data_IF_339181195990
#
_entry.id   IF_339181195990
#
_cell.length_a   1.000
_cell.length_b   1.000
_cell.length_c   1.000
_cell.angle_alpha   90.00
_cell.angle_beta   90.00
_cell.angle_gamma   90.00
#
_symmetry.space_group_name_H-M   'P 1'
#
loop_
_entity.id
_entity.type
_entity.pdbx_description
1 polymer ?
#
# COMPACT_ATOMS: atom_id res chain seq x y z
N UNK A 1 -8.94 -34.71 -7.43
CA UNK A 1 -8.93 -34.92 -5.95
C UNK A 1 -7.65 -36.28 -5.20
N UNK A 2 -7.56 -37.36 -5.53
CA UNK A 2 -6.74 -38.04 -5.17
C UNK A 2 -5.71 -37.87 -5.30
N UNK A 3 -4.79 -36.84 -6.18
CA UNK A 3 -3.73 -36.10 -5.93
C UNK A 3 -3.55 -35.45 -5.03
N UNK A 4 -4.13 -34.32 -4.52
CA UNK A 4 -4.66 -33.68 -3.68
C UNK A 4 -4.22 -34.25 -1.91
N UNK A 5 -5.41 -35.18 -2.12
CA UNK A 5 -5.18 -36.37 -0.44
C UNK A 5 -3.90 -36.85 -0.46
N UNK A 6 -3.04 -37.67 -1.63
CA UNK A 6 -2.03 -38.02 -1.37
C UNK A 6 -0.76 -36.22 -0.97
N UNK A 7 -0.96 -35.79 -1.39
CA UNK A 7 0.77 -34.89 -1.25
C UNK A 7 -0.69 -33.88 0.57
N UNK A 8 -1.39 -33.78 1.33
CA UNK A 8 -2.03 -33.75 2.02
C UNK A 8 -0.89 -34.11 2.91
N UNK A 9 -1.75 -36.09 2.61
CA UNK A 9 -0.85 -36.78 3.77
C UNK A 9 0.13 -36.99 4.05
N UNK A 10 0.99 -36.95 2.46
CA UNK A 10 2.60 -36.31 2.94
C UNK A 10 2.90 -35.46 3.17
N UNK A 11 2.44 -33.96 3.41
CA UNK A 11 2.67 -33.05 4.05
C UNK A 11 2.56 -32.86 5.63
N UNK A 12 1.43 -33.61 6.07
CA UNK A 12 0.92 -33.91 7.43
C UNK A 12 2.11 -34.67 8.37
N UNK A 13 2.48 -35.60 7.40
CA UNK A 13 2.69 -37.20 7.56
C UNK A 13 2.48 -37.72 8.40
N UNK A 14 0.46 -38.33 8.27
CA UNK A 14 -0.15 -38.89 8.84
C UNK A 14 -1.50 -38.85 7.70
N UNK A 15 -2.00 -40.10 8.10
CA UNK A 15 -3.39 -40.24 7.27
C UNK A 15 -4.75 -39.37 7.82
N UNK A 16 -5.19 -38.98 6.76
CA UNK A 16 -6.29 -37.60 7.02
C UNK A 16 -7.61 -38.50 7.42
N UNK A 17 -8.10 -38.09 8.48
CA UNK A 17 -9.52 -38.55 8.91
C UNK A 17 -10.61 -38.65 7.65
N UNK A 18 -11.99 -38.87 7.88
CA UNK A 18 -12.67 -38.59 7.19
C UNK A 18 -13.25 -37.18 6.99
N UNK A 19 -13.19 -36.29 8.07
CA UNK A 19 -13.85 -34.79 7.87
C UNK A 19 -13.03 -34.12 7.25
N UNK A 20 -11.64 -34.62 7.77
CA UNK A 20 -10.77 -33.21 6.46
C UNK A 20 -10.56 -34.07 5.23
N UNK A 21 -10.90 -35.18 4.85
CA UNK A 21 -11.59 -35.81 3.48
C UNK A 21 -12.45 -34.36 2.72
N UNK A 22 -13.71 -34.70 3.88
CA UNK A 22 -14.89 -34.15 3.06
C UNK A 22 -14.30 -32.14 3.01
N UNK A 23 -13.37 -31.67 4.39
CA UNK A 23 -13.15 -30.39 3.79
C UNK A 23 -11.94 -30.14 2.66
N UNK A 24 -11.02 -31.10 2.40
CA UNK A 24 -10.52 -31.12 0.96
C UNK A 24 -11.09 -31.18 -0.47
N UNK A 25 -12.31 -31.83 -0.10
CA UNK A 25 -13.30 -32.02 -1.17
C UNK A 25 -13.72 -31.17 -1.46
N UNK A 26 -14.85 -30.25 -0.24
CA UNK A 26 -14.71 -28.74 -0.33
C UNK A 26 -14.52 -27.75 -0.81
N UNK A 27 -13.17 -27.79 -0.26
CA UNK A 27 -11.97 -27.09 -0.66
C UNK A 27 -11.59 -26.95 -2.35
N UNK A 28 -11.64 -28.22 -2.75
CA UNK A 28 -11.05 -28.98 -4.19
C UNK A 28 -12.46 -28.28 -5.38
N UNK A 29 -13.91 -28.54 -4.64
CA UNK A 29 -15.19 -27.74 -5.62
C UNK A 29 -14.97 -26.45 -5.62
N UNK A 30 -14.52 -25.72 -4.27
CA UNK A 30 -15.19 -24.49 -4.25
C UNK A 30 -13.56 -23.86 -5.18
N UNK A 31 -12.60 -24.49 -5.31
CA UNK A 31 -11.73 -23.92 -6.06
C UNK A 31 -11.75 -24.21 -7.61
N UNK A 32 -12.01 -25.27 -7.81
CA UNK A 32 -12.99 -25.69 -9.26
C UNK A 32 -13.61 -24.60 -9.67
N UNK A 33 -15.16 -24.27 -9.03
CA UNK A 33 -16.08 -23.67 -9.67
C UNK A 33 -15.46 -22.44 -9.54
N UNK A 34 -15.15 -21.95 -8.50
CA UNK A 34 -14.99 -20.43 -8.18
C UNK A 34 -13.68 -19.70 -8.81
N UNK A 35 -12.25 -20.37 -8.72
CA UNK A 35 -11.05 -19.44 -9.05
C UNK A 35 -11.03 -20.34 -10.41
N UNK A 36 -10.76 -21.35 -11.04
CA UNK A 36 -10.27 -22.44 -11.81
C UNK A 36 -10.97 -21.72 -13.38
N UNK A 37 -12.28 -22.02 -13.09
CA UNK A 37 -13.24 -21.38 -14.04
C UNK A 37 -13.06 -20.33 -14.39
N UNK A 38 -13.10 -19.21 -13.25
CA UNK A 38 -12.53 -17.47 -13.85
C UNK A 38 -10.93 -17.36 -14.13
N UNK A 39 -10.84 -18.17 -14.75
CA UNK A 39 -9.17 -18.48 -14.87
C UNK A 39 -8.98 -18.38 -16.48
N UNK A 40 -8.81 -17.63 -16.87
CA UNK A 40 -7.98 -17.76 -18.57
C UNK A 40 -6.72 -18.54 -18.72
N UNK A 41 -6.09 -19.10 -17.84
CA UNK A 41 -4.70 -20.11 -17.67
C UNK A 41 -5.24 -21.05 -17.39
N UNK A 42 -4.11 -21.88 -17.67
CA UNK A 42 -4.71 -23.51 -17.74
C UNK A 42 -3.80 -23.79 -16.38
N UNK A 43 -4.76 -23.48 -15.39
CA UNK A 43 -4.14 -23.98 -13.55
C UNK A 43 -4.34 -25.30 -13.68
N UNK A 44 -3.93 -25.96 -13.44
CA UNK A 44 -4.22 -27.55 -12.50
C UNK A 44 -4.90 -27.32 -11.30
N UNK A 45 -6.25 -27.88 -10.98
CA UNK A 45 -7.16 -27.53 -9.91
C UNK A 45 -6.40 -28.37 -8.67
N UNK A 46 -5.85 -29.42 -9.27
CA UNK A 46 -4.95 -30.00 -7.65
C UNK A 46 -4.16 -29.45 -6.91
N UNK A 47 -3.32 -28.54 -7.80
CA UNK A 47 -1.71 -28.24 -7.79
C UNK A 47 -1.98 -26.87 -6.78
N UNK A 48 -3.52 -26.38 -7.54
CA UNK A 48 -4.01 -25.14 -6.96
C UNK A 48 -4.40 -25.07 -5.47
N UNK A 49 -5.04 -26.36 -4.80
CA UNK A 49 -5.80 -26.82 -4.10
C UNK A 49 -4.90 -26.80 -3.10
N UNK A 50 -3.49 -28.16 -3.43
CA UNK A 50 -2.43 -27.98 -2.57
C UNK A 50 -1.16 -26.95 -2.20
N UNK A 51 -1.48 -25.96 -2.85
CA UNK A 51 -1.24 -24.80 -2.49
C UNK A 51 -1.62 -23.86 -1.67
N UNK A 52 -3.53 -24.01 -1.81
CA UNK A 52 -4.16 -23.39 -0.61
C UNK A 52 -4.03 -23.98 0.40
N UNK A 53 -4.16 -25.39 0.24
CA UNK A 53 -3.72 -25.85 1.97
C UNK A 53 -2.23 -25.57 2.71
N UNK A 54 -0.92 -25.34 1.74
CA UNK A 54 0.06 -25.32 2.07
C UNK A 54 0.14 -23.94 3.28
N UNK A 55 -0.77 -22.96 2.05
CA UNK A 55 -0.38 -21.32 2.68
C UNK A 55 -1.60 -21.77 4.18
N UNK A 56 -2.60 -22.33 3.87
CA UNK A 56 -4.00 -22.06 5.57
C UNK A 56 -3.29 -22.89 6.22
N UNK A 57 -2.36 -24.04 6.45
CA UNK A 57 -0.97 -25.18 7.31
C UNK A 57 -0.27 -23.80 7.63
N UNK A 58 0.63 -22.88 6.79
CA UNK A 58 1.33 -22.03 7.32
C UNK A 58 1.13 -20.88 8.51
N UNK A 59 0.11 -20.44 7.99
CA UNK A 59 -0.76 -19.39 8.81
C UNK A 59 -1.30 -20.21 10.35
N UNK A 60 -1.74 -21.52 10.29
CA UNK A 60 -2.24 -22.63 11.53
C UNK A 60 -0.93 -23.01 11.85
N UNK A 61 0.19 -22.80 11.88
CA UNK A 61 1.55 -23.05 12.66
C UNK A 61 1.72 -24.81 12.60
N UNK A 62 1.19 -24.88 11.62
CA UNK A 62 0.92 -26.56 10.64
C UNK A 62 0.40 -27.59 10.99
N UNK A 63 0.01 -27.23 12.35
CA UNK A 63 -0.54 -28.32 13.15
C UNK A 63 -1.98 -29.03 12.25
N UNK A 64 -3.16 -28.23 12.05
CA UNK A 64 -4.42 -28.73 11.65
C UNK A 64 -5.14 -27.94 10.76
N UNK A 65 -5.85 -28.96 9.99
CA UNK A 65 -6.54 -28.21 8.98
C UNK A 65 -7.76 -27.23 9.87
N UNK A 66 -7.95 -25.86 9.33
CA UNK A 66 -9.28 -25.10 9.91
C UNK A 66 -10.75 -25.95 9.63
N UNK A 67 -11.08 -27.09 9.87
CA UNK A 67 -12.28 -27.80 9.86
C UNK A 67 -13.22 -27.27 10.11
N UNK A 68 -13.18 -25.91 11.08
CA UNK A 68 -14.24 -25.37 11.64
C UNK A 68 -14.88 -23.82 10.75
N UNK A 69 -14.21 -23.99 9.38
CA UNK A 69 -13.91 -22.64 8.51
C UNK A 69 -14.59 -23.63 7.45
N UNK A 70 -15.86 -22.08 6.62
CA UNK A 70 -16.89 -22.56 5.40
C UNK A 70 -16.18 -21.75 4.00
N UNK A 71 -15.94 -22.31 3.13
CA UNK A 71 -15.66 -21.45 1.89
C UNK A 71 -16.64 -20.88 1.58
N UNK A 72 -16.59 -19.48 1.20
CA UNK A 72 -17.62 -18.47 0.73
C UNK A 72 -16.89 -18.06 -0.65
N UNK A 73 -18.05 -17.42 -1.63
CA UNK A 73 -17.68 -16.61 -2.89
C UNK A 73 -17.83 -15.11 -2.45
N UNK A 74 -17.26 -14.85 -3.20
CA UNK A 74 -17.15 -12.83 -3.52
C UNK A 74 -18.75 -12.27 -3.47
N UNK A 75 -19.79 -13.29 -4.17
CA UNK A 75 -21.06 -12.69 -3.93
C UNK A 75 -21.78 -12.72 -2.56
N UNK A 76 -21.52 -14.08 -2.17
CA UNK A 76 -21.94 -14.25 -0.61
C UNK A 76 -21.22 -12.88 0.65
N UNK A 77 -19.84 -13.08 0.37
CA UNK A 77 -19.37 -11.65 0.97
C UNK A 77 -19.80 -10.83 0.89
N UNK A 78 -20.53 -10.07 -0.11
CA UNK A 78 -20.88 -9.10 -0.62
C UNK A 78 -22.42 -8.54 -0.20
N UNK A 79 -22.80 -9.69 -0.35
CA UNK A 79 -24.19 -9.84 0.21
C UNK A 79 -24.45 -10.04 1.55
N UNK A 80 -23.32 -10.25 2.34
CA UNK A 80 -23.57 -10.68 3.63
C UNK A 80 -23.21 -9.65 4.59
N UNK A 81 -21.69 -9.05 3.91
CA UNK A 81 -20.95 -8.21 4.54
C UNK A 81 -21.02 -6.86 4.16
N UNK A 82 -22.00 -5.93 4.94
CA UNK A 82 -21.65 -4.29 4.86
C UNK A 82 -20.63 -3.61 5.45
N UNK A 83 -20.00 -3.96 5.93
CA UNK A 83 -18.74 -3.53 6.96
C UNK A 83 -17.86 -3.88 7.00
N UNK A 84 -16.42 -3.40 7.42
CA UNK A 84 -14.91 -3.46 7.33
C UNK A 84 -14.78 -4.86 8.03
N UNK A 85 -14.24 -5.76 7.94
CA UNK A 85 -14.13 -7.16 8.73
C UNK A 85 -12.75 -7.27 8.71
N UNK A 86 -12.37 -7.80 10.00
CA UNK A 86 -10.76 -8.31 9.85
C UNK A 86 -10.72 -9.81 9.78
N UNK A 87 -9.50 -9.63 8.94
CA UNK A 87 -8.75 -11.23 8.59
C UNK A 87 -8.21 -11.81 9.61
N UNK A 88 -8.24 -12.81 10.59
CA UNK A 88 -7.68 -13.79 10.93
C UNK A 88 -8.48 -14.97 11.18
N UNK A 89 -7.20 -16.11 10.90
CA UNK A 89 -7.39 -17.59 11.28
C UNK A 89 -6.54 -17.86 12.40
N UNK A 90 -8.10 -18.29 13.47
CA UNK A 90 -7.50 -18.71 14.83
C UNK A 90 -7.59 -20.06 14.79
N UNK A 91 -6.93 -21.24 15.03
CA UNK A 91 -6.79 -22.15 15.75
C UNK A 91 -6.97 -22.30 17.45
N UNK A 92 -7.20 -21.44 17.72
CA UNK A 92 -7.86 -21.94 19.53
C UNK A 92 -9.40 -21.84 19.49
N UNK A 93 -10.19 -22.92 20.29
CA UNK A 93 -11.04 -22.97 20.79
C UNK A 93 -11.28 -22.05 22.09
N UNK A 94 -11.43 -20.48 21.45
CA UNK A 94 -11.11 -19.54 22.58
C UNK A 94 -12.90 -18.79 22.70
N UNK A 95 -13.17 -19.59 23.75
CA UNK A 95 -14.25 -18.92 24.62
C UNK A 95 -13.62 -17.80 25.34
N UNK A 96 -13.63 -16.77 24.90
CA UNK A 96 -12.78 -15.74 25.05
C UNK A 96 -12.29 -14.14 24.55
N UNK A 97 -14.08 -13.82 24.05
CA UNK A 97 -14.10 -12.45 23.84
C UNK A 97 -15.72 -11.81 24.66
N UNK A 98 -15.48 -12.29 25.47
CA UNK A 98 -16.58 -11.64 26.83
C UNK A 98 -15.86 -10.61 27.55
N UNK A 99 -15.79 -8.77 27.49
CA UNK A 99 -16.01 -7.96 27.92
C UNK A 99 -15.37 -6.93 27.66
N UNK A 100 -16.43 -5.96 27.09
CA UNK A 100 -16.50 -4.83 27.28
C UNK A 100 -18.15 -4.37 26.52
N UNK A 101 -18.69 -4.40 27.47
CA UNK A 101 -20.11 -3.83 27.96
C UNK A 101 -19.95 -2.30 27.12
N UNK A 102 -20.13 -1.70 26.74
CA UNK A 102 -20.66 -0.34 26.69
C UNK A 102 -21.59 -0.03 25.47
N UNK A 103 -23.19 0.02 25.85
CA UNK A 103 -24.42 0.82 25.32
C UNK A 103 -24.94 0.58 23.83
N UNK A 104 -25.35 -0.27 23.74
CA UNK A 104 -26.48 -0.22 22.75
C UNK A 104 -26.42 0.30 21.32
N UNK A 105 -25.32 -1.17 20.47
CA UNK A 105 -25.67 -1.21 19.18
C UNK A 105 -26.21 -2.31 18.71
N UNK A 106 -27.33 -2.35 17.69
CA UNK A 106 -27.80 -3.80 17.02
C UNK A 106 -26.69 -4.59 16.59
N UNK A 107 -26.91 -5.89 17.10
CA UNK A 107 -25.43 -6.67 16.62
C UNK A 107 -25.91 -7.61 15.38
N UNK A 108 -25.25 -6.47 14.29
CA UNK A 108 -26.12 -7.19 12.80
C UNK A 108 -24.84 -7.77 12.09
N UNK A 109 -25.14 -9.07 11.69
CA UNK A 109 -24.69 -10.63 11.03
C UNK A 109 -23.24 -10.29 10.24
N UNK A 110 -23.13 -11.28 10.81
CA UNK A 110 -21.48 -11.80 10.65
C UNK A 110 -20.17 -11.26 11.57
N UNK A 111 -20.85 -11.10 12.24
CA UNK A 111 -19.86 -11.09 13.48
C UNK A 111 -19.31 -12.60 14.27
N UNK A 112 -19.20 -13.66 13.85
CA UNK A 112 -18.88 -15.03 14.02
C UNK A 112 -18.91 -15.78 13.03
N UNK A 113 -19.00 -15.73 11.57
CA UNK A 113 -18.53 -16.58 10.64
C UNK A 113 -16.93 -16.92 10.21
N UNK A 114 -16.51 -18.05 10.70
CA UNK A 114 -15.42 -18.31 10.39
C UNK A 114 -15.20 -18.85 8.96
N UNK A 115 -15.24 -17.88 8.10
CA UNK A 115 -14.94 -18.34 6.14
C UNK A 115 -13.42 -18.37 6.09
N UNK A 116 -13.14 -18.62 4.74
CA UNK A 116 -11.97 -18.59 3.96
C UNK A 116 -12.63 -18.41 3.01
N UNK A 117 -12.31 -17.02 2.05
CA UNK A 117 -12.34 -16.43 1.00
C UNK A 117 -11.29 -16.80 -0.02
N UNK A 118 -11.53 -17.48 -1.48
CA UNK A 118 -10.93 -18.06 -2.21
C UNK A 118 -10.67 -16.79 -3.49
N UNK A 119 -10.01 -15.87 -3.79
CA UNK A 119 -9.89 -15.50 -5.19
C UNK A 119 -9.04 -14.89 -5.59
N UNK A 120 -9.01 -14.59 -6.88
CA UNK A 120 -7.93 -13.83 -8.15
C UNK A 120 -7.92 -12.61 -7.70
N UNK A 121 -6.32 -12.17 -6.96
CA UNK A 121 -6.41 -10.69 -6.96
C UNK A 121 -5.84 -9.90 -8.59
N UNK A 122 -6.37 -9.07 -8.63
CA UNK A 122 -6.17 -8.65 -10.25
C UNK A 122 -6.72 -7.21 -9.77
N UNK A 123 -5.88 -6.10 -11.17
CA UNK A 123 -6.56 -5.09 -11.21
C UNK A 123 -6.89 -4.60 -12.27
N UNK A 124 -7.27 -5.55 -13.23
CA UNK A 124 -8.32 -5.64 -14.47
C UNK A 124 -9.29 -6.64 -13.60
N UNK A 125 -10.29 -6.58 -13.07
CA UNK A 125 -11.47 -7.44 -13.19
C UNK A 125 -12.32 -7.46 -14.50
N UNK A 126 -12.71 -8.57 -14.25
CA UNK A 126 -14.36 -8.37 -15.64
C UNK A 126 -14.89 -7.60 -15.55
N UNK A 127 -15.53 -7.23 -17.11
CA UNK A 127 -16.28 -5.65 -17.25
C UNK A 127 -16.90 -5.50 -17.08
N UNK A 128 -17.96 -7.30 -16.70
CA UNK A 128 -19.32 -7.48 -16.23
C UNK A 128 -19.23 -7.39 -15.04
N UNK A 129 -18.74 -7.66 -13.82
CA UNK A 129 -18.85 -7.60 -12.75
C UNK A 129 -18.19 -5.95 -12.05
N UNK A 130 -18.30 -5.61 -12.63
CA UNK A 130 -17.45 -4.26 -12.15
C UNK A 130 -18.65 -3.19 -12.72
N UNK A 131 -19.51 -2.28 -11.74
CA UNK A 131 -20.03 -1.06 -12.37
C UNK A 131 -19.26 -0.02 -13.29
N UNK A 132 -19.86 1.27 -13.60
CA UNK A 132 -19.04 2.19 -14.15
C UNK A 132 -17.78 2.70 -13.52
N UNK A 133 -17.64 2.57 -12.20
CA UNK A 133 -16.73 3.02 -11.20
C UNK A 133 -15.48 2.18 -11.50
N UNK A 134 -15.13 1.33 -11.99
CA UNK A 134 -13.67 1.28 -12.00
C UNK A 134 -12.92 1.85 -11.71
N UNK A 135 -11.74 2.22 -10.32
CA UNK A 135 -11.43 3.39 -10.21
C UNK A 135 -9.94 2.78 -10.72
N UNK A 136 -9.15 3.50 -11.66
CA UNK A 136 -7.73 2.90 -11.88
C UNK A 136 -6.79 2.95 -10.94
N UNK A 137 -5.78 2.43 -10.74
CA UNK A 137 -4.59 1.31 -10.10
C UNK A 137 -4.81 0.85 -8.92
N UNK A 138 -6.52 0.35 -8.85
CA UNK A 138 -6.69 -0.21 -7.69
C UNK A 138 -6.96 -1.85 -7.80
N UNK A 139 -6.54 -2.53 -6.83
CA UNK A 139 -6.50 -4.18 -6.73
C UNK A 139 -7.79 -4.63 -5.82
N UNK A 140 -8.63 -5.73 -6.56
CA UNK A 140 -10.04 -6.61 -6.57
C UNK A 140 -9.37 -7.93 -6.47
N UNK A 141 -9.88 -8.53 -5.41
CA UNK A 141 -10.33 -9.92 -5.43
C UNK A 141 -11.65 -10.16 -6.42
N UNK A 142 -11.74 -11.22 -7.29
CA UNK A 142 -11.91 -11.87 -8.08
C UNK A 142 -12.39 -13.02 -7.96
N UNK A 143 -13.71 -13.57 -8.48
CA UNK A 143 -14.06 -15.11 -8.56
C UNK A 143 -14.73 -14.92 -9.36
N UNK A 144 -15.66 -16.54 -9.42
CA UNK A 144 -16.77 -16.61 -10.81
C UNK A 144 -17.82 -15.77 -10.53
N UNK A 145 -18.33 -16.07 -9.20
CA UNK A 145 -19.53 -15.04 -8.70
C UNK A 145 -19.33 -13.75 -8.90
N UNK A 146 -18.22 -12.84 -8.49
CA UNK A 146 -18.38 -11.56 -8.45
C UNK A 146 -16.76 -10.87 -8.19
N UNK A 147 -16.68 -9.51 -7.70
CA UNK A 147 -15.59 -8.48 -7.88
C UNK A 147 -15.86 -7.97 -6.36
N UNK A 148 -15.08 -7.88 -5.19
CA UNK A 148 -14.84 -7.22 -4.10
C UNK A 148 -13.36 -6.56 -4.31
N UNK A 149 -13.77 -5.41 -4.18
CA UNK A 149 -12.17 -4.35 -4.40
C UNK A 149 -11.69 -4.49 -2.81
N UNK A 150 -10.36 -4.73 -3.32
CA UNK A 150 -9.31 -4.52 -1.85
C UNK A 150 -9.22 -3.59 -1.31
N UNK A 151 -9.77 -2.24 -2.19
CA UNK A 151 -9.45 -0.93 -1.54
C UNK A 151 -10.01 0.05 -2.15
N UNK A 152 -11.61 -0.30 -1.10
CA UNK A 152 -12.72 0.60 -1.66
C UNK A 152 -13.47 1.34 -0.89
N UNK A 153 -14.60 2.22 -1.92
CA UNK A 153 -15.25 3.41 -1.11
C UNK A 153 -16.41 3.06 -0.66
N UNK A 154 -17.70 3.53 -0.24
CA UNK A 154 -19.16 3.54 0.35
C UNK A 154 -19.64 1.72 0.88
N UNK A 155 -19.25 0.94 -0.22
CA UNK A 155 -19.25 -0.02 0.22
C UNK A 155 -18.63 -1.44 0.86
N UNK A 156 -17.71 -0.76 1.55
CA UNK A 156 -16.38 -1.16 2.44
C UNK A 156 -15.33 -1.95 1.56
N UNK A 157 -13.91 -2.19 2.18
CA UNK A 157 -12.75 -3.06 1.69
C UNK A 157 -12.28 -3.98 2.92
N UNK A 158 -10.96 -4.90 1.83
CA UNK A 158 -10.67 -5.86 2.76
C UNK A 158 -9.24 -5.70 2.68
N UNK A 159 -9.19 -5.42 4.58
CA UNK A 159 -7.45 -5.57 4.84
C UNK A 159 -6.86 -7.55 4.25
N UNK A 160 -6.08 -7.37 3.49
CA UNK A 160 -5.17 -8.32 2.95
C UNK A 160 -4.02 -8.27 4.12
N UNK A 161 -3.89 -8.99 4.82
CA UNK A 161 -2.45 -8.77 6.02
C UNK A 161 -1.54 -9.73 6.10
N UNK A 162 -1.50 -10.41 5.11
CA UNK A 162 -0.67 -11.83 4.88
C UNK A 162 -0.51 -11.41 2.73
N UNK A 163 0.60 -11.49 2.75
CA UNK A 163 0.97 -11.90 1.09
C UNK A 163 0.13 -12.69 0.38
N UNK A 164 -0.60 -12.37 -0.66
CA UNK A 164 -1.38 -13.52 -1.42
C UNK A 164 -0.17 -14.79 -2.09
N UNK A 165 -1.01 -15.98 -2.07
CA UNK A 165 -0.26 -16.86 -2.89
C UNK A 165 0.02 -16.36 -4.35
N UNK A 166 1.46 -16.32 -4.34
CA UNK A 166 1.87 -16.50 -6.39
C UNK A 166 1.55 -17.71 -7.09
N UNK A 167 0.52 -18.01 -7.81
CA UNK A 167 0.13 -18.76 -8.78
C UNK A 167 1.34 -18.86 -10.01
N UNK A 168 2.52 -18.02 -9.90
CA UNK A 168 3.28 -18.11 -11.15
C UNK A 168 3.63 -19.82 -11.74
N UNK A 169 3.31 -19.97 -12.94
CA UNK A 169 3.96 -20.67 -13.58
C UNK A 169 5.58 -20.59 -13.77
N UNK A 170 6.22 -20.89 -12.71
CA UNK A 170 7.40 -20.34 -11.90
C UNK A 170 8.62 -21.19 -13.40
N UNK A 171 8.61 -21.56 -14.47
CA UNK A 171 9.20 -22.07 -15.53
C UNK A 171 9.40 -20.79 -16.27
N UNK A 172 8.84 -19.90 -16.26
CA UNK A 172 9.49 -18.97 -17.22
C UNK A 172 10.00 -17.54 -16.19
N UNK A 173 9.94 -17.35 -15.23
CA UNK A 173 10.53 -16.21 -14.94
C UNK A 173 12.52 -16.49 -14.62
N UNK A 174 13.00 -17.73 -14.92
CA UNK A 174 14.50 -17.78 -14.95
C UNK A 174 15.09 -17.48 -16.38
N UNK A 175 14.68 -16.91 -17.20
CA UNK A 175 15.45 -15.53 -17.55
C UNK A 175 16.12 -14.71 -17.31
N UNK A 176 17.50 -14.86 -16.57
CA UNK A 176 18.26 -13.98 -16.12
C UNK A 176 18.34 -12.88 -16.92
N UNK A 177 17.56 -11.66 -16.48
CA UNK A 177 17.44 -10.40 -17.31
C UNK A 177 18.46 -9.45 -17.32
N UNK A 178 19.92 -9.74 -17.96
CA UNK A 178 20.95 -8.36 -17.95
C UNK A 178 20.01 -7.10 -17.60
N UNK A 179 20.52 -6.89 -16.61
CA UNK A 179 20.41 -5.48 -15.82
C UNK A 179 21.31 -4.47 -15.46
N UNK A 180 21.12 -3.48 -16.24
CA UNK A 180 22.06 -2.05 -16.14
C UNK A 180 22.14 -1.69 -15.21
N UNK A 181 23.41 -1.49 -14.12
CA UNK A 181 23.40 -0.71 -13.10
C UNK A 181 22.78 0.70 -12.88
N UNK A 182 22.90 1.78 -11.98
CA UNK A 182 22.27 2.84 -11.93
C UNK A 182 23.53 3.84 -13.24
N UNK A 183 24.35 3.62 -12.61
CA UNK A 183 25.62 4.79 -13.34
C UNK A 183 25.49 4.57 -15.06
N UNK A 184 25.55 3.58 -15.33
CA UNK A 184 25.52 3.21 -16.65
C UNK A 184 23.99 3.43 -17.17
N UNK A 185 22.42 3.35 -16.22
CA UNK A 185 21.31 3.63 -16.82
C UNK A 185 21.69 5.56 -16.64
N UNK A 186 22.02 5.96 -15.59
CA UNK A 186 22.21 7.33 -16.21
C UNK A 186 23.12 8.04 -17.21
N UNK A 187 23.99 7.42 -17.64
CA UNK A 187 24.62 7.67 -18.95
C UNK A 187 23.64 7.57 -19.95
N UNK A 188 22.95 6.29 -20.09
CA UNK A 188 22.17 6.15 -21.52
C UNK A 188 21.10 7.13 -21.02
N UNK A 189 20.39 7.56 -20.06
CA UNK A 189 19.41 8.77 -19.91
C UNK A 189 19.86 9.96 -20.42
N UNK A 190 21.06 10.21 -20.13
CA UNK A 190 22.40 11.38 -20.92
C UNK A 190 22.41 11.75 -22.08
N UNK A 191 22.76 10.38 -22.61
CA UNK A 191 23.22 10.27 -23.70
C UNK A 191 22.26 9.34 -25.00
N UNK A 192 21.01 9.98 -24.93
CA UNK A 192 19.93 9.39 -25.57
C UNK A 192 20.20 9.28 -26.80
N UNK A 193 21.00 9.71 -28.23
CA UNK A 193 21.11 9.51 -29.36
C UNK A 193 21.40 7.57 -29.79
N UNK A 194 20.28 7.71 -30.50
CA UNK A 194 20.00 6.04 -30.44
C UNK A 194 19.91 5.18 -30.15
N UNK A 195 19.09 5.61 -28.97
CA UNK A 195 18.77 4.63 -27.18
C UNK A 195 17.67 4.98 -27.29
N UNK A 196 16.89 5.94 -27.73
CA UNK A 196 15.11 5.66 -27.87
C UNK A 196 14.42 4.89 -27.74
N UNK A 197 14.68 3.69 -28.51
CA UNK A 197 13.84 2.59 -28.65
C UNK A 197 14.15 1.90 -28.37
N UNK A 198 15.73 1.42 -27.62
CA UNK A 198 16.12 0.09 -26.72
C UNK A 198 15.05 0.36 -25.36
N UNK A 199 14.41 -0.68 -25.04
CA UNK A 199 13.96 -1.54 -23.92
C UNK A 199 15.26 -1.74 -23.36
N UNK A 200 15.22 -1.44 -21.70
CA UNK A 200 16.37 -1.93 -20.50
C UNK A 200 15.88 -2.53 -19.39
N UNK A 201 16.46 -3.06 -18.63
CA UNK A 201 16.47 -3.04 -17.59
C UNK A 201 17.24 -3.05 -16.66
N UNK A 202 17.12 -2.13 -15.55
CA UNK A 202 17.74 -1.25 -14.57
C UNK A 202 17.33 -1.76 -13.24
N UNK A 203 18.77 -2.29 -12.25
CA UNK A 203 18.73 -2.50 -10.92
C UNK A 203 19.13 -1.68 -10.19
N UNK A 204 18.45 -1.49 -8.67
CA UNK A 204 18.65 -0.50 -7.95
C UNK A 204 17.83 0.05 -6.70
N UNK A 205 17.81 0.54 -6.11
CA UNK A 205 17.06 0.59 -4.71
C UNK A 205 16.27 2.00 -4.91
N UNK A 206 15.08 1.27 -4.93
CA UNK A 206 14.02 2.32 -4.76
C UNK A 206 14.06 3.75 -3.78
N UNK A 207 14.53 4.81 -3.82
CA UNK A 207 14.97 5.90 -2.64
C UNK A 207 13.57 6.91 -2.55
N UNK A 208 12.51 7.18 -3.74
CA UNK A 208 11.81 8.11 -3.71
C UNK A 208 10.75 7.29 -4.45
N UNK A 209 9.51 7.42 -4.26
CA UNK A 209 8.34 6.82 -4.40
C UNK A 209 6.97 7.70 -4.41
N UNK A 210 6.36 8.76 -5.43
CA UNK A 210 5.08 9.22 -5.10
C UNK A 210 3.79 8.63 -5.12
N UNK A 211 2.91 9.28 -4.60
CA UNK A 211 1.70 8.51 -4.95
C UNK A 211 1.34 8.34 -6.04
N UNK A 212 0.14 7.65 -6.07
CA UNK A 212 -0.23 7.91 -7.48
C UNK A 212 -1.54 9.48 -8.03
N UNK A 213 -0.88 9.89 -9.10
CA UNK A 213 -1.17 10.63 -9.47
C UNK A 213 -1.92 10.82 -10.91
N UNK A 214 -3.13 12.01 -10.53
CA UNK A 214 -4.04 11.85 -11.58
C UNK A 214 -4.02 13.02 -12.04
N UNK A 215 -3.72 13.61 -13.61
CA UNK A 215 -3.71 14.54 -14.03
C UNK A 215 -4.70 14.44 -15.65
N UNK A 216 -5.51 15.01 -15.39
CA UNK A 216 -6.74 15.04 -16.72
C UNK A 216 -7.05 13.63 -16.10
N UNK A 217 -7.09 12.80 -17.23
CA UNK A 217 -6.78 11.29 -18.08
C UNK A 217 -5.69 10.33 -17.83
N UNK A 218 -4.71 11.13 -17.54
CA UNK A 218 -3.59 10.28 -17.12
C UNK A 218 -3.36 10.01 -15.71
N UNK A 219 -2.68 8.64 -16.03
CA UNK A 219 -2.65 8.35 -14.10
C UNK A 219 -1.32 7.86 -14.13
N UNK A 220 -0.22 7.92 -13.20
CA UNK A 220 0.77 7.29 -13.12
C UNK A 220 1.47 7.76 -11.64
N UNK A 221 2.41 7.38 -11.59
CA UNK A 221 3.79 7.64 -10.23
C UNK A 221 4.82 7.03 -10.89
N UNK A 222 5.67 8.76 -9.99
CA UNK A 222 6.78 8.17 -10.18
C UNK A 222 7.83 7.61 -9.17
N UNK A 223 9.24 7.19 -9.26
CA UNK A 223 10.03 6.92 -8.84
C UNK A 223 11.44 7.22 -8.48
N UNK A 224 12.68 7.35 -7.54
CA UNK A 224 13.40 7.01 -8.12
C UNK A 224 14.27 5.87 -7.43
N UNK A 225 15.56 5.56 -8.72
CA UNK A 225 16.49 4.64 -8.27
C UNK A 225 17.34 5.06 -8.29
N UNK A 226 18.75 4.63 -7.31
CA UNK A 226 19.96 4.96 -6.90
C UNK A 226 20.75 4.02 -6.66
N UNK A 227 22.06 3.66 -6.66
CA UNK A 227 22.73 2.69 -6.33
C UNK A 227 23.22 3.22 -4.40
N UNK A 228 23.29 1.96 -3.85
CA UNK A 228 23.78 2.12 -2.60
C UNK A 228 24.94 2.77 -2.25
N UNK A 229 26.24 2.73 -3.18
CA UNK A 229 27.47 3.17 -2.91
C UNK A 229 27.52 4.45 -3.87
N UNK A 230 26.80 5.09 -4.80
CA UNK A 230 26.27 6.10 -5.46
C UNK A 230 25.40 7.75 -5.14
N UNK A 231 25.79 8.34 -5.21
CA UNK A 231 25.06 9.49 -5.24
C UNK A 231 24.04 9.62 -6.29
N UNK A 232 24.50 8.81 -7.20
CA UNK A 232 23.39 8.78 -8.78
C UNK A 232 22.44 8.13 -9.03
N UNK A 233 21.10 8.73 -9.21
CA UNK A 233 19.94 8.56 -9.37
C UNK A 233 19.16 8.34 -10.75
N UNK A 234 18.79 7.50 -11.17
CA UNK A 234 17.72 7.51 -12.43
C UNK A 234 16.25 8.32 -11.74
N UNK A 235 15.38 8.57 -12.49
CA UNK A 235 13.83 8.77 -12.41
C UNK A 235 13.14 7.79 -13.07
N UNK A 236 12.50 7.34 -12.51
CA UNK A 236 11.30 6.23 -14.07
C UNK A 236 9.68 7.09 -13.30
N UNK A 237 9.06 6.70 -14.31
CA UNK A 237 7.97 6.91 -14.59
C UNK A 237 7.21 5.93 -15.01
N UNK A 238 5.78 5.44 -14.25
CA UNK A 238 4.98 4.50 -14.71
C UNK A 238 3.63 4.82 -14.98
N UNK A 239 3.77 4.99 -16.29
CA UNK A 239 1.66 4.93 -17.32
C UNK A 239 1.44 4.75 -17.71
N UNK A 240 -0.15 5.35 -17.04
CA UNK A 240 -1.37 4.15 -17.83
C UNK A 240 -1.88 3.25 -16.78
N UNK A 241 -3.16 3.24 -17.02
CA UNK A 241 -4.37 3.01 -16.32
C UNK A 241 -3.79 0.92 -16.26
N UNK A 242 -3.54 0.07 -17.08
CA UNK A 242 -2.98 -1.00 -17.54
C UNK A 242 -1.71 -1.60 -15.86
N UNK A 243 -0.68 -0.26 -15.84
CA UNK A 243 0.67 -0.70 -14.95
C UNK A 243 0.40 0.02 -13.72
N UNK A 244 -0.38 0.78 -13.07
CA UNK A 244 -0.01 1.73 -11.99
C UNK A 244 -0.72 0.54 -11.24
N UNK A 245 -1.44 -1.02 -10.95
CA UNK A 245 -1.24 -1.78 -9.58
C UNK A 245 0.44 -1.92 -9.73
N UNK A 246 1.37 -1.76 -10.26
CA UNK A 246 2.74 -1.99 -10.14
C UNK A 246 3.28 -1.17 -9.18
N UNK A 247 2.71 -0.20 -8.58
CA UNK A 247 2.95 0.78 -7.27
C UNK A 247 2.92 -0.28 -5.79
N UNK A 248 2.21 -0.79 -5.77
CA UNK A 248 1.60 -1.72 -4.82
C UNK A 248 2.60 -2.95 -4.60
N UNK A 249 3.60 -3.07 -5.48
CA UNK A 249 4.90 -3.89 -5.47
C UNK A 249 5.84 -3.32 -4.95
N UNK A 250 5.96 -2.05 -4.81
CA UNK A 250 7.10 -1.12 -5.04
C UNK A 250 7.36 -0.96 -3.41
N UNK A 251 8.75 -0.65 -2.86
CA UNK A 251 8.66 -0.51 -1.65
C UNK A 251 10.16 0.61 -1.33
N UNK A 252 10.21 1.92 -0.74
CA UNK A 252 10.65 2.68 -0.22
C UNK A 252 12.26 1.60 0.49
N UNK A 253 13.49 2.02 -0.19
CA UNK A 253 15.09 1.67 0.82
C UNK A 253 15.19 -0.41 -0.07
N UNK A 254 13.97 -0.48 -0.55
CA UNK A 254 14.16 -2.15 -1.58
C UNK A 254 14.41 -2.20 -2.57
N UNK A 255 15.46 -2.91 -3.26
CA UNK A 255 16.24 -3.38 -4.49
C UNK A 255 15.53 -4.56 -5.18
N UNK A 256 15.46 -3.55 -5.96
CA UNK A 256 14.75 -4.52 -7.37
C UNK A 256 15.11 -4.64 -8.81
N UNK A 257 15.03 -5.13 -9.59
CA UNK A 257 15.28 -5.19 -11.43
C UNK A 257 14.19 -4.95 -11.76
N UNK A 258 14.33 -3.86 -12.67
CA UNK A 258 12.95 -3.23 -13.24
C UNK A 258 13.42 -3.54 -15.15
N UNK A 259 12.22 -4.19 -15.23
CA UNK A 259 12.65 -4.51 -16.88
C UNK A 259 11.47 -3.99 -17.36
N UNK A 260 11.83 -3.59 -18.80
CA UNK A 260 10.74 -2.97 -19.64
C UNK A 260 10.72 -1.52 -19.70
N UNK A 261 11.86 -0.80 -19.19
CA UNK A 261 12.15 0.66 -19.44
C UNK A 261 12.40 1.29 -20.50
N UNK A 262 12.00 2.59 -21.07
CA UNK A 262 13.03 2.71 -22.18
C UNK A 262 12.97 4.54 -21.59
N UNK A 263 14.18 4.65 -22.38
CA UNK A 263 14.20 6.42 -21.78
C UNK A 263 13.56 7.86 -22.57
N UNK A 264 12.67 8.61 -21.93
CA UNK A 264 12.16 9.41 -22.32
C UNK A 264 12.97 10.85 -21.66
N UNK A 265 11.70 11.78 -22.52
CA UNK A 265 11.98 13.10 -21.94
C UNK A 265 10.69 13.76 -21.10
N UNK A 266 9.94 13.96 -20.49
CA UNK A 266 9.42 14.75 -19.50
C UNK A 266 9.28 16.71 -20.25
N UNK A 267 8.32 17.06 -20.33
CA UNK A 267 8.28 19.04 -20.36
C UNK A 267 9.06 19.10 -21.68
N UNK A 268 8.92 18.33 -22.80
CA UNK A 268 9.44 18.53 -24.33
C UNK A 268 9.61 20.25 -24.54
N UNK A 269 10.86 20.68 -24.96
CA UNK A 269 11.07 22.41 -25.56
C UNK A 269 10.66 23.18 -24.44
N UNK A 270 10.63 22.99 -23.06
CA UNK A 270 10.68 24.01 -21.89
C UNK A 270 11.73 23.89 -21.11
N UNK A 271 12.31 24.89 -20.71
CA UNK A 271 13.37 25.08 -19.62
C UNK A 271 13.38 24.24 -18.54
N UNK A 272 12.24 23.09 -18.19
CA UNK A 272 12.43 22.17 -17.52
C UNK A 272 12.51 20.67 -17.46
N UNK A 273 12.74 20.65 -18.80
CA UNK A 273 12.82 18.93 -19.53
C UNK A 273 14.03 18.46 -18.58
N UNK A 274 13.08 17.52 -18.30
CA UNK A 274 13.47 15.95 -17.56
C UNK A 274 13.50 14.88 -18.04
N UNK A 275 14.89 14.35 -18.62
CA UNK A 275 15.16 12.83 -19.28
C UNK A 275 14.62 12.14 -17.88
N UNK A 276 13.70 11.01 -18.06
CA UNK A 276 13.43 9.91 -17.49
C UNK A 276 13.51 8.62 -17.74
N UNK A 277 13.26 7.57 -17.32
CA UNK A 277 12.84 6.47 -18.02
C UNK A 277 11.50 5.80 -17.66
N UNK A 278 10.51 5.64 -18.70
CA UNK A 278 9.20 5.94 -19.14
C UNK A 278 8.97 3.94 -18.83
N UNK A 279 7.71 3.62 -18.45
CA UNK A 279 7.27 2.29 -18.59
C UNK A 279 6.90 2.03 -20.19
N UNK A 280 6.86 0.44 -20.40
CA UNK A 280 6.18 -0.19 -21.60
C UNK A 280 5.28 -1.44 -20.82
N UNK A 281 4.19 -1.72 -22.53
CA UNK A 281 3.24 -2.58 -21.57
C UNK A 281 3.96 -4.18 -21.06
N UNK A 282 5.06 -4.25 -21.24
CA UNK A 282 6.21 -5.35 -20.59
C UNK A 282 6.76 -4.88 -19.77
N UNK A 283 6.51 -4.21 -18.92
CA UNK A 283 7.26 -3.47 -17.17
C UNK A 283 6.78 -4.49 -16.34
N UNK A 284 8.04 -5.01 -15.96
CA UNK A 284 7.84 -5.73 -14.46
C UNK A 284 8.94 -5.62 -13.55
N UNK A 285 8.43 -5.80 -12.42
CA UNK A 285 9.21 -5.25 -10.96
C UNK A 285 9.63 -7.07 -10.47
N UNK A 286 10.93 -7.01 -10.27
CA UNK A 286 11.70 -8.05 -9.84
C UNK A 286 12.33 -7.51 -8.49
N UNK A 287 11.77 -7.85 -7.00
CA UNK A 287 12.69 -7.57 -5.63
C UNK A 287 14.07 -8.62 -5.92
N UNK A 288 14.94 -8.04 -5.24
CA UNK A 288 16.13 -8.99 -5.16
C UNK A 288 16.61 -8.75 -3.83
N UNK A 289 16.14 -8.10 -3.01
CA UNK A 289 16.06 -8.57 -1.38
C UNK A 289 14.37 -8.99 -0.55
N UNK A 290 14.84 -9.88 0.16
CA UNK A 290 13.67 -10.68 0.82
C UNK A 290 12.90 -9.28 1.80
N UNK A 291 13.55 -8.42 2.56
CA UNK A 291 13.28 -7.30 3.11
C UNK A 291 13.72 -6.11 2.85
N UNK A 292 13.14 -4.69 3.71
CA UNK A 292 13.72 -3.82 3.27
C UNK A 292 14.68 -3.11 4.21
N UNK A 293 15.72 -1.89 4.13
CA UNK A 293 16.04 -1.57 5.23
C UNK A 293 15.14 -0.90 6.23
N UNK A 294 15.69 -1.00 7.22
CA UNK A 294 14.69 -0.38 8.16
C UNK A 294 14.41 0.86 8.33
N UNK A 295 13.59 1.02 9.12
CA UNK A 295 12.80 2.42 9.61
C UNK A 295 13.18 3.07 11.04
N UNK A 296 14.09 4.08 11.26
CA UNK A 296 14.06 4.68 12.41
C UNK A 296 12.65 4.59 13.55
N UNK A 297 12.52 4.36 14.45
CA UNK A 297 11.48 4.63 15.51
C UNK A 297 11.85 6.07 16.62
N UNK A 298 10.72 6.52 17.17
CA UNK A 298 11.10 7.32 17.55
C UNK A 298 12.33 7.58 18.85
N UNK A 299 12.97 6.42 19.11
CA UNK A 299 14.00 6.69 20.13
C UNK A 299 15.23 7.20 19.02
N UNK A 300 15.72 6.56 17.84
CA UNK A 300 16.55 7.25 17.45
C UNK A 300 16.15 8.16 16.76
N UNK A 301 15.24 8.71 15.90
CA UNK A 301 14.62 9.76 15.66
C UNK A 301 15.18 11.40 16.64
N UNK A 302 14.33 11.12 17.85
CA UNK A 302 14.76 12.27 18.67
C UNK A 302 16.25 11.88 18.87
N UNK A 303 16.89 11.52 19.35
CA UNK A 303 18.69 11.39 19.35
C UNK A 303 19.38 12.11 18.55
N UNK A 304 18.74 12.03 17.04
CA UNK A 304 19.00 12.64 15.83
C UNK A 304 19.08 14.04 16.06
N UNK A 305 17.71 14.22 17.02
CA UNK A 305 17.18 15.60 16.84
C UNK A 305 17.93 16.29 17.95
N UNK A 306 18.41 15.72 18.89
CA UNK A 306 19.08 16.13 20.46
C UNK A 306 20.17 16.37 20.47
N UNK A 307 21.02 16.10 19.13
CA UNK A 307 22.39 16.69 18.97
C UNK A 307 22.13 18.14 19.01
N UNK A 308 22.66 19.18 19.68
CA UNK A 308 22.67 20.61 19.66
C UNK A 308 24.31 21.27 18.80
N UNK A 309 23.34 21.92 18.27
CA UNK A 309 24.41 22.55 17.18
C UNK A 309 25.53 23.53 17.63
N UNK A 310 26.07 22.58 18.26
CA UNK A 310 27.62 23.50 18.92
C UNK A 310 28.49 22.21 19.42
N UNK A 311 29.34 21.19 18.53
CA UNK A 311 30.57 20.66 18.73
C UNK A 311 31.32 20.32 17.83
N UNK A 312 31.98 21.31 17.40
CA UNK A 312 33.11 20.61 16.07
C UNK A 312 33.99 19.64 16.68
N UNK A 313 33.83 18.82 15.73
CA UNK A 313 34.85 16.96 15.92
C UNK A 313 34.36 16.18 14.98
N UNK A 314 34.54 16.10 13.41
CA UNK A 314 34.28 15.28 12.33
C UNK A 314 33.22 15.08 11.72
N UNK A 315 33.29 15.87 10.52
CA UNK A 315 32.67 15.80 9.22
C UNK A 315 30.78 15.87 9.19
N UNK A 316 30.07 16.72 9.89
CA UNK A 316 28.69 16.62 9.61
C UNK A 316 29.03 18.13 8.37
N UNK A 317 28.42 18.27 7.29
CA UNK A 317 28.18 19.44 6.53
C UNK A 317 27.04 20.22 6.95
N UNK A 318 27.35 21.17 8.15
CA UNK A 318 26.11 22.11 7.95
C UNK A 318 26.60 23.05 7.81
N UNK A 319 25.31 24.12 6.38
CA UNK A 319 25.60 25.12 5.88
C UNK A 319 24.50 25.64 6.05
N UNK A 320 24.48 26.80 6.96
CA UNK A 320 22.83 27.69 6.90
C UNK A 320 22.67 28.58 5.78
N UNK A 321 21.73 29.05 5.59
CA UNK A 321 21.26 30.02 4.34
C UNK A 321 20.59 30.86 5.42
N UNK A 322 21.51 32.21 5.25
CA UNK A 322 20.68 33.20 4.74
C UNK A 322 20.19 33.33 3.22
N UNK A 323 19.09 34.43 3.08
CA UNK A 323 18.70 34.36 2.32
C UNK A 323 19.30 34.79 0.66
N UNK A 324 18.64 33.52 -0.25
CA UNK A 324 19.15 33.70 -1.52
C UNK A 324 20.53 32.30 -1.58
N UNK A 325 19.82 31.21 -1.43
CA UNK A 325 20.00 29.74 -1.95
C UNK A 325 19.69 28.73 -1.05
N UNK A 326 19.22 27.97 -1.78
CA UNK A 326 17.95 26.60 -2.22
C UNK A 326 18.63 26.25 -0.79
N UNK A 327 18.24 26.06 0.34
CA UNK A 327 18.52 25.08 1.54
C UNK A 327 17.59 23.49 1.09
N UNK A 328 18.92 22.82 1.07
CA UNK A 328 18.71 21.25 0.55
C UNK A 328 17.82 20.57 1.93
N UNK A 329 16.59 20.97 1.92
CA UNK A 329 15.54 19.99 3.21
C UNK A 329 16.03 18.35 3.69
N UNK A 330 16.21 18.58 4.64
CA UNK A 330 16.71 17.03 5.47
C UNK A 330 15.37 16.60 5.21
N UNK A 331 15.10 15.44 4.27
CA UNK A 331 14.04 14.61 4.39
C UNK A 331 14.43 13.40 5.93
N UNK A 332 13.28 13.01 6.37
CA UNK A 332 13.36 12.57 7.71
C UNK A 332 12.52 10.90 7.34
N UNK A 333 12.82 9.47 7.85
CA UNK A 333 11.68 8.44 7.94
C UNK A 333 11.27 7.92 9.15
N UNK A 334 10.28 7.44 9.01
CA UNK A 334 10.33 7.37 10.89
C UNK A 334 8.66 6.31 10.56
N UNK A 335 8.76 5.15 11.58
CA UNK A 335 7.95 4.40 11.71
C UNK A 335 7.14 4.27 13.16
N UNK A 336 5.89 4.25 13.26
CA UNK A 336 5.24 4.35 14.38
C UNK A 336 3.31 4.18 14.19
N UNK A 337 3.09 3.73 15.20
CA UNK A 337 1.50 3.24 15.09
C UNK A 337 0.27 4.77 15.42
N UNK A 338 -0.38 4.38 14.37
CA UNK A 338 -1.51 5.44 14.59
C UNK A 338 -2.26 5.62 16.11
N UNK A 339 -2.20 6.68 16.91
CA UNK A 339 -2.71 6.91 18.29
C UNK A 339 -4.07 6.92 17.95
N UNK A 340 -4.19 8.34 17.01
CA UNK A 340 -5.29 9.41 17.38
C UNK A 340 -5.39 9.84 15.54
N UNK A 341 -6.77 10.19 15.26
CA UNK A 341 -6.67 10.85 14.03
C UNK A 341 -7.58 11.66 14.77
N UNK A 342 -6.44 12.99 14.50
CA UNK A 342 -6.75 14.40 14.45
C UNK A 342 -7.92 15.18 13.47
N UNK A 343 -7.62 15.43 12.39
CA UNK A 343 -8.44 15.42 11.37
C UNK A 343 -8.51 14.55 10.34
N UNK A 344 -8.97 13.65 9.90
CA UNK A 344 -9.31 12.34 8.83
C UNK A 344 -9.58 13.27 7.39
N UNK A 345 -10.08 14.10 7.45
CA UNK A 345 -10.78 14.54 5.82
C UNK A 345 -9.39 15.49 5.64
N UNK A 346 -8.79 15.88 6.40
CA UNK A 346 -7.20 16.90 5.89
C UNK A 346 -5.98 15.88 5.69
N UNK A 347 -6.24 14.52 6.30
CA UNK A 347 -5.05 13.69 6.67
C UNK A 347 -4.09 14.12 7.80
N UNK A 348 -5.03 14.30 8.82
CA UNK A 348 -3.63 14.78 9.79
C UNK A 348 -3.86 13.23 11.01
N UNK A 349 -2.79 13.01 11.50
CA UNK A 349 -2.92 11.36 12.79
C UNK A 349 -1.77 12.06 13.30
N UNK A 350 -2.22 11.58 14.76
CA UNK A 350 -1.31 11.50 15.61
C UNK A 350 -0.61 9.91 15.66
N UNK A 351 0.83 9.85 15.40
CA UNK A 351 1.49 8.72 16.07
C UNK A 351 2.48 8.98 17.22
N UNK A 352 2.30 7.44 17.83
CA UNK A 352 2.52 7.22 19.24
C UNK A 352 2.40 8.28 20.13
N UNK A 353 1.24 9.39 20.05
CA UNK A 353 1.19 10.07 21.50
C UNK A 353 1.61 11.35 20.99
N UNK A 354 3.48 11.48 20.04
CA UNK A 354 3.82 12.48 20.27
C UNK A 354 4.56 13.00 18.81
N UNK A 355 4.04 12.30 17.67
CA UNK A 355 4.69 12.78 16.41
C UNK A 355 3.38 13.48 15.32
N UNK A 356 3.27 14.20 14.98
CA UNK A 356 2.13 14.64 13.99
C UNK A 356 2.24 14.84 12.94
N UNK A 357 1.43 13.71 12.09
CA UNK A 357 1.80 13.07 10.60
C UNK A 357 0.72 14.11 9.79
N UNK A 358 1.26 14.61 8.61
CA UNK A 358 0.28 15.73 8.05
C UNK A 358 0.73 15.01 6.85
N UNK A 359 -0.61 14.80 5.95
CA UNK A 359 -0.69 14.16 4.65
C UNK A 359 -2.01 15.45 3.83
N UNK A 360 -1.74 16.86 4.02
CA UNK A 360 -2.19 17.83 3.00
C UNK A 360 -1.74 18.02 1.69
N UNK A 361 -0.51 17.86 1.70
CA UNK A 361 0.09 17.91 0.20
C UNK A 361 0.23 16.87 -0.73
N UNK A 362 -0.28 15.23 -0.06
CA UNK A 362 -0.41 14.00 -0.44
C UNK A 362 -1.91 13.68 -0.33
N UNK A 363 -3.31 14.36 -0.11
CA UNK A 363 -4.59 14.16 -0.08
C UNK A 363 -4.76 12.63 -1.46
N UNK A 364 -5.92 11.82 0.17
CA UNK A 364 -6.15 10.72 -0.40
C UNK A 364 -4.82 9.91 -0.71
N UNK A 365 -3.66 9.83 0.34
CA UNK A 365 -2.76 8.60 0.66
C UNK A 365 -3.92 7.38 0.55
N UNK A 366 -3.85 6.43 -0.19
CA UNK A 366 -4.20 5.11 -0.14
C UNK A 366 -6.20 5.65 -0.36
N UNK A 367 -6.44 6.58 -0.32
CA UNK A 367 -7.75 6.90 0.26
C UNK A 367 -8.35 6.80 0.97
N UNK A 368 -7.71 7.19 2.27
CA UNK A 368 -7.32 6.67 3.23
C UNK A 368 -7.82 5.47 4.29
N UNK A 369 -7.15 4.28 3.59
CA UNK A 369 -7.34 3.07 4.05
C UNK A 369 -6.21 3.21 4.59
N UNK A 370 -6.50 2.08 5.41
CA UNK A 370 -5.72 1.51 6.78
C UNK A 370 -5.05 2.59 7.46
N UNK A 371 -5.10 3.54 7.23
CA UNK A 371 -4.38 4.78 7.96
C UNK A 371 -5.64 5.57 8.76
N UNK A 372 -5.75 4.05 9.75
CA UNK A 372 -6.58 4.22 11.27
C UNK A 372 -5.77 3.68 12.80
N UNK A 373 -6.58 4.31 13.57
CA UNK A 373 -5.90 3.76 15.05
C UNK A 373 -5.82 2.96 15.15
N UNK A 374 -4.47 2.40 15.79
CA UNK A 374 -4.13 0.94 15.73
C UNK A 374 -2.93 0.93 14.50
N UNK A 375 -3.41 1.15 13.30
CA UNK A 375 -2.10 0.87 12.22
C UNK A 375 -0.85 1.50 12.37
N UNK A 376 0.04 0.15 11.96
CA UNK A 376 1.42 0.66 12.29
C UNK A 376 1.62 0.96 10.42
N UNK A 377 2.70 2.26 10.33
CA UNK A 377 3.10 3.04 9.08
C UNK A 377 4.20 3.07 8.98
N UNK A 378 4.70 3.27 8.26
CA UNK A 378 6.21 3.48 7.96
C UNK A 378 6.74 5.04 6.74
N UNK A 379 6.09 6.23 7.03
CA UNK A 379 6.74 7.70 6.35
C UNK A 379 7.90 7.23 6.07
N UNK A 380 8.34 8.25 4.46
CA UNK A 380 9.57 7.86 4.29
C UNK A 380 9.74 9.59 3.62
N UNK A 381 10.70 9.87 3.68
CA UNK A 381 10.62 11.34 2.85
C UNK A 381 10.16 12.04 3.19
N UNK A 382 9.73 12.45 4.55
CA UNK A 382 9.10 13.31 5.03
C UNK A 382 9.93 14.66 5.52
N UNK A 383 9.22 15.81 5.45
CA UNK A 383 9.98 16.86 5.70
C UNK A 383 9.28 17.16 7.23
N UNK A 384 10.54 16.93 8.59
CA UNK A 384 10.63 16.94 9.83
C UNK A 384 10.59 18.64 9.96
N UNK A 385 9.00 19.31 10.94
CA UNK A 385 9.39 20.86 10.70
C UNK A 385 8.76 20.48 12.70
N UNK A 386 9.45 21.29 13.21
CA UNK A 386 9.02 21.22 14.85
C UNK A 386 7.87 22.45 15.22
N UNK A 387 7.17 22.18 15.33
CA UNK A 387 6.19 23.41 15.99
C UNK A 387 6.13 23.68 17.35
N UNK A 388 5.97 25.02 18.17
CA UNK A 388 6.55 25.03 19.30
C UNK A 388 5.02 25.93 20.17
N UNK A 389 4.26 24.80 20.11
CA UNK A 389 2.85 24.95 21.11
C UNK A 389 3.22 25.13 22.20
N UNK A 390 2.63 26.43 22.90
CA UNK A 390 2.49 26.37 24.44
C UNK A 390 1.64 25.30 25.14
N UNK A 391 3.29 24.80 25.81
CA UNK A 391 3.28 23.49 26.70
C UNK A 391 4.20 22.36 26.03
N UNK A 392 4.65 21.55 24.84
CA UNK A 392 5.80 20.96 24.25
C UNK A 392 5.33 21.21 22.82
N UNK A 393 7.04 21.26 22.37
CA UNK A 393 7.03 20.97 20.98
C UNK A 393 6.75 19.73 20.62
N UNK A 394 6.06 19.90 18.97
CA UNK A 394 5.40 18.83 18.96
C UNK A 394 6.18 18.35 17.34
N UNK A 395 6.74 17.66 16.93
CA UNK A 395 7.21 16.96 15.89
C UNK A 395 6.05 16.49 14.86
N UNK A 396 6.08 17.42 13.76
CA UNK A 396 5.98 16.93 12.47
C UNK A 396 6.24 16.39 11.35
N UNK A 397 6.07 15.35 11.08
CA UNK A 397 6.03 15.34 10.10
C UNK A 397 4.99 15.04 8.51
N UNK A 398 5.56 16.03 7.53
CA UNK A 398 5.07 16.78 6.69
C UNK A 398 4.58 16.15 5.17
N UNK A 399 4.51 15.49 4.54
CA UNK A 399 4.74 14.71 3.43
C UNK A 399 4.27 15.60 2.08
N UNK A 400 5.27 15.22 1.03
CA UNK A 400 5.15 16.01 -0.02
C UNK A 400 5.35 15.46 -1.11
N UNK A 401 5.06 15.53 -2.94
CA UNK A 401 4.65 14.35 -3.47
C UNK A 401 6.34 13.82 -3.74
N UNK A 402 7.71 13.81 -2.43
CA UNK A 402 8.21 12.83 -2.78
C UNK A 402 8.19 12.12 -1.78
N UNK A 403 7.28 12.45 -0.66
CA UNK A 403 7.19 11.10 0.40
C UNK A 403 6.63 10.07 0.23
N UNK A 404 6.57 9.03 0.76
CA UNK A 404 5.57 8.07 0.85
C UNK A 404 5.20 7.30 2.10
N UNK A 405 4.02 7.04 2.61
CA UNK A 405 3.46 6.55 3.70
C UNK A 405 2.53 4.87 3.33
N UNK A 406 3.90 4.13 3.95
CA UNK A 406 3.38 2.84 4.05
C UNK A 406 2.95 1.73 4.97
N UNK A 407 1.71 1.25 4.85
CA UNK A 407 0.79 0.50 6.14
C UNK A 407 1.76 -1.11 6.14
N UNK A 408 2.47 -0.59 7.06
CA UNK A 408 2.99 -1.61 7.89
C UNK A 408 2.10 -3.19 8.46
N UNK A 409 1.14 -2.94 9.21
CA UNK A 409 0.28 -3.75 9.87
C UNK A 409 -1.33 -3.08 9.83
N UNK A 410 -1.95 -3.51 9.75
CA UNK A 410 -3.17 -2.85 9.98
C UNK A 410 -3.94 -3.01 10.98
N UNK A 411 -4.65 -2.28 11.61
CA UNK A 411 -5.05 -2.32 13.05
C UNK A 411 -6.15 -3.36 13.32
N UNK A 412 -5.53 -4.28 14.32
CA UNK A 412 -6.58 -4.99 14.98
C UNK A 412 -7.70 -4.60 15.76
N UNK A 413 -7.73 -3.38 16.10
CA UNK A 413 -8.92 -2.49 16.36
C UNK A 413 -9.99 -2.27 15.59
N UNK A 414 -11.51 -2.40 16.06
CA UNK A 414 -12.49 -2.28 15.31
C UNK A 414 -12.84 -0.70 14.71
N UNK A 415 -11.68 -0.32 14.70
CA UNK A 415 -11.64 1.44 14.56
C UNK A 415 -12.29 1.81 13.02
N UNK A 416 -13.49 2.77 12.97
CA UNK A 416 -14.43 3.25 11.90
C UNK A 416 -13.07 3.43 10.83
N UNK A 417 -13.39 3.14 9.50
CA UNK A 417 -13.13 3.37 8.52
C UNK A 417 -13.59 4.73 8.30
N UNK A 418 -13.07 6.00 8.20
CA UNK A 418 -13.48 7.48 7.41
C UNK A 418 -13.01 7.70 5.99
N UNK A 419 -13.59 7.52 4.63
CA UNK A 419 -13.18 7.52 3.40
C UNK A 419 -12.88 9.31 3.52
N UNK A 420 -12.66 9.86 2.36
CA UNK A 420 -12.00 11.27 2.52
C UNK A 420 -13.53 11.42 1.93
N UNK A 421 -14.12 12.45 2.09
CA UNK A 421 -15.61 13.37 1.74
C UNK A 421 -15.38 14.45 0.74
N UNK A 422 -16.29 14.28 -0.09
CA UNK A 422 -16.48 15.06 -0.96
C UNK A 422 -16.13 16.62 -0.83
N UNK A 423 -16.20 17.33 0.45
CA UNK A 423 -14.99 18.62 1.19
C UNK A 423 -13.95 18.65 0.57
N UNK A 424 -13.41 17.07 0.62
CA UNK A 424 -11.50 17.36 0.16
C UNK A 424 -11.78 17.74 -0.94
N UNK A 425 -12.36 17.68 -1.98
CA UNK A 425 -12.49 18.17 -3.57
C UNK A 425 -12.37 19.62 -3.47
N UNK A 426 -12.58 19.81 -2.60
CA UNK A 426 -12.98 21.88 -2.48
C UNK A 426 -11.34 21.96 -2.00
N UNK A 427 -10.58 21.35 -0.64
CA UNK A 427 -9.57 21.48 -0.38
C UNK A 427 -8.72 21.24 -1.36
N UNK A 428 -8.55 20.49 -2.29
CA UNK A 428 -8.00 20.20 -3.36
C UNK A 428 -7.67 21.31 -4.39
N UNK A 429 -8.57 21.95 -4.62
CA UNK A 429 -8.61 22.95 -5.38
C UNK A 429 -8.56 23.84 -5.19
N UNK A 430 -8.01 24.16 -3.29
CA UNK A 430 -7.64 25.59 -2.88
C UNK A 430 -5.99 24.99 -2.57
N UNK A 431 -5.59 23.63 -2.69
CA UNK A 431 -4.32 23.53 -2.00
C UNK A 431 -3.35 23.78 -4.01
N UNK A 432 -3.83 23.00 -4.96
CA UNK A 432 -3.43 23.33 -6.30
C UNK A 432 -3.47 24.94 -7.27
N UNK A 433 -4.62 25.59 -6.59
CA UNK A 433 -4.60 26.63 -7.10
C UNK A 433 -3.69 27.97 -6.27
N UNK A 434 -3.95 28.02 -4.95
CA UNK A 434 -3.12 28.71 -3.92
C UNK A 434 -2.05 28.23 -3.86
N UNK A 435 -1.41 26.97 -4.06
CA UNK A 435 -0.46 26.30 -2.95
C UNK A 435 -0.06 27.19 -2.35
N UNK A 436 -1.02 27.19 -1.04
CA UNK A 436 -0.43 27.35 0.18
C UNK A 436 0.67 26.71 0.68
N UNK A 437 1.99 27.72 1.41
CA UNK A 437 2.71 26.82 2.61
C UNK A 437 1.91 25.75 3.62
N UNK A 438 2.69 25.65 4.58
CA UNK A 438 2.77 24.58 5.17
C UNK A 438 1.65 25.37 6.60
N UNK A 439 1.88 26.54 7.02
CA UNK A 439 1.20 27.41 7.77
C UNK A 439 -0.31 27.70 7.28
N UNK A 440 -0.02 28.51 6.18
CA UNK A 440 -1.11 28.71 5.29
C UNK A 440 -1.88 27.62 5.35
N UNK A 441 -1.94 26.71 4.78
CA UNK A 441 -2.59 25.34 4.54
C UNK A 441 -3.41 24.67 6.24
N UNK A 442 -2.62 24.67 7.42
CA UNK A 442 -3.07 24.56 8.18
C UNK A 442 -4.34 25.21 8.43
N UNK A 443 -3.77 27.15 8.62
CA UNK A 443 -4.61 27.75 8.97
C UNK A 443 -5.85 27.63 7.88
N UNK A 444 -5.73 27.34 6.96
CA UNK A 444 -7.09 27.33 6.03
C UNK A 444 -7.69 26.26 6.50
N UNK A 445 -7.28 24.65 6.95
CA UNK A 445 -7.55 23.58 7.16
C UNK A 445 -8.38 23.99 8.61
N UNK A 446 -7.91 24.77 9.39
CA UNK A 446 -8.69 25.47 10.71
C UNK A 446 -9.88 26.27 10.74
N UNK A 447 -9.57 26.81 9.77
CA UNK A 447 -10.63 27.94 9.12
C UNK A 447 -12.07 27.28 8.89
N UNK A 448 -11.79 26.27 7.77
CA UNK A 448 -12.58 25.43 6.91
C UNK A 448 -13.31 25.11 8.07
N UNK A 449 -12.46 23.99 8.94
CA UNK A 449 -12.99 23.77 10.21
C UNK A 449 -14.25 24.42 11.12
N UNK A 450 -13.47 25.52 11.18
CA UNK A 450 -14.31 26.32 12.27
C UNK A 450 -15.56 26.79 11.47
N UNK A 451 -15.65 27.18 10.57
CA UNK A 451 -16.67 27.61 9.64
C UNK A 451 -17.70 25.98 9.13
N UNK A 452 -17.34 24.87 9.15
CA UNK A 452 -18.50 24.20 9.06
C UNK A 452 -19.25 23.95 10.52
N UNK A 453 -18.35 23.60 11.81
CA UNK A 453 -18.95 24.19 12.90
C UNK A 453 -20.07 24.92 13.26
N UNK A 454 -20.21 26.14 12.53
CA UNK A 454 -21.01 27.69 12.37
C UNK A 454 -21.74 27.20 11.49
N UNK A 455 -21.48 26.78 10.86
CA UNK A 455 -22.66 26.67 9.51
C UNK A 455 -23.30 25.30 9.07
N UNK A 456 -22.83 24.12 9.19
CA UNK A 456 -23.22 22.89 9.58
C UNK A 456 -24.79 23.10 10.28
N UNK A 457 -25.23 23.07 11.48
CA UNK A 457 -26.48 24.03 11.91
C UNK A 457 -27.24 24.69 11.23
N UNK A 458 -27.26 25.32 10.02
CA UNK A 458 -28.06 25.92 9.12
C UNK A 458 -29.01 24.99 8.39
N UNK A 459 -28.06 23.97 7.69
CA UNK A 459 -28.21 22.97 6.64
C UNK A 459 -29.47 22.12 6.95
N UNK A 460 -29.61 21.72 8.45
CA UNK A 460 -30.20 20.60 9.15
C UNK A 460 -31.83 21.22 9.25
N UNK A 461 -31.75 22.78 9.30
CA UNK A 461 -33.67 23.16 9.53
C UNK A 461 -34.18 22.94 7.96
#
# INVERSE_FOLDING_TARGET
MDELLAAVEERMGREISDVEKDWLGNLYHHVEKHVVESSSCNINCSELAVTVVNQVLSITSGMELPLSYSFISVKQLVQEQHQACCSHVSTSNHTGCTNNRTAGIPVGRLSHIRALLLGRLTSEPNTLSVGKNNRVGQLYIQDNTGVVLCEAGNRGYVEVTVPPCQLINTRKMKELVSAVQIPAAATILNNRKGMETKVISIQGQVTQLSTILRVKEVVFFMFKLSSATEQQHVPVIIKGTKLVHLYHLLEPRREYIISGLKPTTLFKDSADRRNVYCSTAGTRFLPQSAEPQGVPSLPSVLLAAAVPAGSDGGAAETRSCSHGGAVRQKFCSYQGTITACVNDDVGIYQLEGKVRLHLGYQLHVNEGRGLRVGACIAVYNAHLVKEHTEGDAVAMLCCCTASSVIIRSFSSLNSPYKPPTSHSAALYHLIYHLNPNLYELHFLLTAVHQLRLKFTSLITR
#
